data_IF_577628537973
#
_entry.id   IF_577628537973
#
_cell.length_a   1.000
_cell.length_b   1.000
_cell.length_c   1.000
_cell.angle_alpha   90.00
_cell.angle_beta   90.00
_cell.angle_gamma   90.00
#
_symmetry.space_group_name_H-M   'P 1'
#
loop_
_entity.id
_entity.type
_entity.pdbx_description
1 polymer ?
#
# COMPACT_ATOMS: atom_id res chain seq x y z
N UNK A 1 -8.66 22.41 5.09
CA UNK A 1 -8.25 22.35 3.06
C UNK A 1 -7.28 21.35 3.07
N UNK A 2 -7.66 20.24 3.11
CA UNK A 2 -6.74 18.82 2.63
C UNK A 2 -6.54 18.50 1.06
N UNK A 3 -6.51 19.61 0.42
CA UNK A 3 -6.07 19.70 -1.41
C UNK A 3 -5.25 19.53 -1.67
N UNK A 4 -4.02 19.48 -0.53
CA UNK A 4 -2.46 19.70 -1.47
C UNK A 4 -1.62 18.37 -1.29
N UNK A 5 -1.94 17.21 -0.26
CA UNK A 5 -1.31 15.96 -0.58
C UNK A 5 -1.63 15.54 -1.37
N UNK A 6 -3.34 15.22 -1.67
CA UNK A 6 -3.56 14.13 -3.08
C UNK A 6 -3.11 14.78 -4.12
N UNK A 7 -2.87 16.08 -4.64
CA UNK A 7 -2.39 16.26 -5.90
C UNK A 7 -1.21 16.49 -5.82
N UNK A 8 -0.71 16.83 -5.12
CA UNK A 8 1.14 16.24 -5.09
C UNK A 8 1.32 15.05 -4.95
N UNK A 9 0.91 13.59 -4.21
CA UNK A 9 1.11 12.37 -4.50
C UNK A 9 0.61 11.84 -6.37
N UNK A 10 -0.77 12.83 -6.47
CA UNK A 10 -1.01 12.31 -8.31
C UNK A 10 0.09 12.98 -8.95
N UNK A 11 0.76 14.31 -8.99
CA UNK A 11 1.59 14.55 -9.91
C UNK A 11 2.77 14.19 -9.49
N UNK A 12 3.36 13.34 -8.68
CA UNK A 12 4.61 12.13 -8.53
C UNK A 12 4.22 10.96 -8.76
N UNK A 13 2.89 10.37 -9.04
CA UNK A 13 2.86 9.41 -9.30
C UNK A 13 3.11 9.32 -11.33
N UNK A 14 2.32 10.54 -11.91
CA UNK A 14 2.40 11.20 -13.47
C UNK A 14 3.99 10.97 -13.42
N UNK A 15 4.82 11.61 -12.61
CA UNK A 15 6.28 11.82 -12.95
C UNK A 15 6.80 10.48 -13.01
N UNK A 16 6.46 9.30 -12.41
CA UNK A 16 7.49 8.03 -12.02
C UNK A 16 6.58 7.37 -13.68
N UNK A 17 5.45 7.50 -13.83
CA UNK A 17 4.69 6.62 -14.80
C UNK A 17 5.27 7.30 -15.89
N UNK A 18 5.57 8.46 -16.18
CA UNK A 18 6.12 8.88 -17.49
C UNK A 18 7.67 8.65 -17.69
N UNK A 19 8.30 8.57 -16.67
CA UNK A 19 9.74 8.20 -16.32
C UNK A 19 9.75 6.38 -16.64
N UNK A 20 9.34 5.63 -15.97
CA UNK A 20 9.24 4.52 -16.57
C UNK A 20 8.85 4.43 -17.99
N UNK A 21 8.25 5.02 -18.37
CA UNK A 21 7.75 4.66 -20.24
C UNK A 21 8.68 4.96 -21.08
N UNK A 22 9.81 6.05 -20.25
CA UNK A 22 10.64 6.51 -21.39
C UNK A 22 12.09 6.30 -21.26
N UNK A 23 12.06 4.54 -19.82
CA UNK A 23 13.03 3.96 -20.00
C UNK A 23 13.29 2.52 -20.80
N UNK A 24 14.19 2.41 -21.42
CA UNK A 24 14.23 0.93 -22.37
C UNK A 24 14.28 0.10 -21.48
N UNK A 25 14.38 -1.28 -21.89
CA UNK A 25 13.74 -2.09 -20.77
C UNK A 25 15.47 -3.29 -20.75
N UNK A 26 16.07 -2.79 -21.41
CA UNK A 26 17.54 -3.01 -21.30
C UNK A 26 18.63 -1.86 -20.57
N UNK A 27 18.99 -2.28 -19.78
CA UNK A 27 19.98 -1.90 -18.92
C UNK A 27 19.64 -0.98 -17.60
N UNK A 28 18.13 -0.73 -17.51
CA UNK A 28 17.45 0.09 -16.54
C UNK A 28 16.62 -0.78 -15.59
N UNK A 29 16.87 -1.89 -15.80
CA UNK A 29 15.60 -2.99 -14.67
C UNK A 29 15.77 -2.65 -13.59
N UNK A 30 16.93 -2.38 -12.70
CA UNK A 30 17.01 -1.97 -11.36
C UNK A 30 15.99 -0.74 -11.14
N UNK A 31 16.12 0.16 -12.15
CA UNK A 31 15.37 1.84 -11.57
C UNK A 31 13.61 1.47 -12.33
N UNK A 32 13.75 0.44 -13.12
CA UNK A 32 12.40 0.15 -13.85
C UNK A 32 11.37 -0.58 -11.85
N UNK A 33 12.17 -1.15 -11.64
CA UNK A 33 12.18 -1.54 -10.22
C UNK A 33 11.60 -1.19 -9.02
N UNK A 34 12.62 0.11 -9.10
CA UNK A 34 12.02 0.94 -8.21
C UNK A 34 11.05 1.82 -8.55
N UNK A 35 10.84 2.40 -9.68
CA UNK A 35 9.89 3.11 -9.78
C UNK A 35 8.03 2.17 -10.05
N UNK A 36 7.89 1.41 -10.37
CA UNK A 36 7.39 0.12 -10.18
C UNK A 36 6.90 0.20 -8.48
N UNK A 37 7.96 -0.06 -7.79
CA UNK A 37 7.34 -0.21 -6.02
C UNK A 37 6.74 1.11 -5.96
N UNK A 38 7.12 2.29 -6.31
CA UNK A 38 6.89 3.51 -5.83
C UNK A 38 5.21 3.96 -6.07
N UNK A 39 5.21 3.29 -7.77
CA UNK A 39 3.78 3.31 -8.02
C UNK A 39 2.85 2.68 -7.57
N UNK A 40 2.94 1.38 -6.62
CA UNK A 40 2.25 0.77 -6.07
C UNK A 40 2.16 1.27 -4.78
N UNK A 41 3.30 2.00 -4.14
CA UNK A 41 2.44 2.76 -2.63
C UNK A 41 2.14 4.06 -2.74
N UNK A 42 2.34 4.72 -3.94
CA UNK A 42 1.78 6.11 -3.70
C UNK A 42 0.33 5.50 -4.21
N UNK A 43 -0.29 4.24 -5.15
CA UNK A 43 -1.56 3.87 -5.48
C UNK A 43 -2.25 3.17 -4.22
N UNK A 44 -1.50 2.87 -3.16
CA UNK A 44 -1.75 2.54 -1.92
C UNK A 44 -2.12 3.09 -0.87
N UNK A 45 -1.83 4.99 -1.02
CA UNK A 45 -2.12 5.75 -0.27
C UNK A 45 -3.54 6.11 0.50
N UNK A 46 -4.09 5.82 0.94
CA UNK A 46 -4.28 5.12 2.31
C UNK A 46 -5.63 4.63 2.86
N UNK A 47 -5.60 2.74 3.04
CA UNK A 47 -6.79 2.54 3.76
C UNK A 47 -6.85 3.32 4.76
N UNK A 48 -8.09 4.02 5.03
CA UNK A 48 -8.47 4.65 6.31
C UNK A 48 -7.97 4.27 7.52
N UNK A 49 -7.26 4.66 8.69
CA UNK A 49 -7.04 4.50 9.89
C UNK A 49 -7.60 4.02 10.83
N UNK A 50 -7.63 2.33 11.15
CA UNK A 50 -8.61 1.74 11.94
C UNK A 50 -9.85 1.99 12.19
N UNK A 51 -10.17 0.82 11.45
CA UNK A 51 -11.55 -0.07 11.77
C UNK A 51 -10.94 -0.61 12.87
N UNK A 52 -11.17 -0.97 14.42
CA UNK A 52 -10.90 -1.81 15.30
C UNK A 52 -11.06 -2.73 14.97
N UNK A 53 -10.50 -4.13 14.73
CA UNK A 53 -10.82 -5.26 14.77
C UNK A 53 -11.44 -5.78 15.74
N UNK A 54 -13.32 -6.39 15.70
CA UNK A 54 -13.46 -6.26 17.17
C UNK A 54 -12.90 -8.17 17.13
N UNK A 55 -12.17 -8.03 18.42
CA UNK A 55 -11.27 -9.12 19.11
C UNK A 55 -12.64 -10.12 19.80
N UNK A 56 -12.66 -10.95 18.06
CA UNK A 56 -13.18 -12.23 17.94
C UNK A 56 -12.44 -13.40 19.32
N UNK A 57 -12.60 -13.24 20.24
CA UNK A 57 -12.29 -14.36 20.97
C UNK A 57 -13.30 -15.27 20.61
N UNK A 58 -12.38 -16.07 20.57
CA UNK A 58 -13.28 -17.77 20.50
C UNK A 58 -13.02 -17.75 21.94
N UNK A 59 -14.83 -18.02 22.66
CA UNK A 59 -14.98 -18.74 23.94
C UNK A 59 -14.78 -20.07 23.81
N UNK A 60 -13.78 -20.48 24.58
CA UNK A 60 -13.14 -21.98 24.20
C UNK A 60 -13.84 -22.46 25.20
N UNK A 61 -15.26 -23.38 24.86
CA UNK A 61 -16.00 -24.14 26.22
C UNK A 61 -15.25 -25.17 26.32
N UNK A 62 -14.31 -24.99 27.03
CA UNK A 62 -13.49 -25.77 28.08
C UNK A 62 -14.81 -26.51 29.54
N UNK A 63 -15.78 -27.41 28.37
CA UNK A 63 -15.80 -29.06 29.29
C UNK A 63 -14.66 -29.39 29.59
N UNK A 64 -14.17 -29.28 31.17
CA UNK A 64 -13.42 -30.53 31.30
C UNK A 64 -14.04 -30.93 32.41
N UNK A 65 -14.12 -32.45 33.00
CA UNK A 65 -14.76 -33.46 33.93
C UNK A 65 -13.89 -33.02 35.11
N UNK A 66 -14.19 -33.64 35.98
CA UNK A 66 -13.72 -34.44 37.29
C UNK A 66 -12.35 -33.73 38.37
N UNK A 67 -12.33 -34.53 39.67
CA UNK A 67 -13.13 -35.20 40.05
C UNK A 67 -14.28 -34.55 41.26
#
# INVERSE_FOLDING_TARGET
>A
MPTNDADAIAEVAALCAAARAKLPASGFRRLRVLLDMLLIDLGHAAPPADEPVPDLRPDATASTDHP
#
